data_IF_792874796944
#
_entry.id   IF_792874796944
#
_cell.length_a   1.000
_cell.length_b   1.000
_cell.length_c   1.000
_cell.angle_alpha   90.00
_cell.angle_beta   90.00
_cell.angle_gamma   90.00
#
_symmetry.space_group_name_H-M   'P 1'
#
loop_
_entity.id
_entity.type
_entity.pdbx_description
1 polymer ?
#
# COMPACT_ATOMS: atom_id res chain seq x y z
N UNK A 1 3.31 8.39 -14.73
CA UNK A 1 4.22 7.40 -14.86
C UNK A 1 4.61 6.86 -15.88
N UNK A 2 4.43 7.26 -17.47
CA UNK A 2 5.18 6.51 -18.50
C UNK A 2 6.88 6.96 -18.05
N UNK A 3 7.29 8.06 -18.20
CA UNK A 3 8.64 8.81 -18.17
C UNK A 3 9.10 8.18 -16.83
N UNK A 4 8.45 7.90 -15.46
CA UNK A 4 9.14 7.62 -14.86
C UNK A 4 9.54 5.91 -14.98
N UNK A 5 8.67 5.01 -15.50
CA UNK A 5 9.23 3.84 -15.77
C UNK A 5 9.95 3.60 -16.77
N UNK A 6 9.97 4.23 -18.01
CA UNK A 6 11.37 4.59 -19.07
C UNK A 6 12.25 4.74 -17.69
N UNK A 7 12.64 5.76 -16.72
CA UNK A 7 13.69 5.94 -15.84
C UNK A 7 13.81 5.02 -15.12
N UNK A 8 13.65 3.62 -15.07
CA UNK A 8 13.46 2.71 -14.33
C UNK A 8 13.27 3.09 -12.72
N UNK A 9 11.61 3.33 -12.38
CA UNK A 9 10.94 4.06 -11.26
C UNK A 9 10.24 3.33 -10.92
N UNK A 10 10.39 2.77 -10.24
CA UNK A 10 8.90 1.77 -10.00
C UNK A 10 7.87 2.13 -9.56
N UNK A 11 6.52 2.30 -9.87
CA UNK A 11 5.11 3.11 -9.63
C UNK A 11 4.18 2.72 -8.88
N UNK A 12 3.52 3.40 -7.61
CA UNK A 12 2.09 2.71 -7.08
C UNK A 12 1.08 4.23 -7.27
N UNK A 13 0.27 3.73 -7.16
CA UNK A 13 -0.91 4.84 -6.94
C UNK A 13 -1.72 3.80 -6.09
N UNK A 14 -2.08 4.98 -4.70
CA UNK A 14 -2.53 4.94 -4.02
C UNK A 14 -4.11 5.35 -4.53
N UNK A 15 -5.32 5.24 -4.53
CA UNK A 15 -6.75 5.92 -4.79
C UNK A 15 -7.17 6.49 -3.44
N UNK A 16 -7.31 7.40 -2.80
CA UNK A 16 -8.11 7.30 -1.88
C UNK A 16 -9.48 7.73 -2.09
N UNK A 17 -9.98 8.06 -3.07
CA UNK A 17 -11.43 7.88 -3.67
C UNK A 17 -12.34 6.93 -3.50
N UNK A 18 -11.60 5.54 -3.24
CA UNK A 18 -12.32 4.21 -2.93
C UNK A 18 -13.66 4.43 -2.15
N UNK A 19 -14.28 4.62 -3.21
CA UNK A 19 -16.28 4.96 -2.79
C UNK A 19 -16.44 5.22 -1.52
N UNK A 20 -17.21 6.74 -1.85
CA UNK A 20 -17.92 7.13 -0.68
C UNK A 20 -19.68 6.38 -0.62
N UNK A 21 -19.09 5.20 -0.15
CA UNK A 21 -19.80 4.28 0.57
C UNK A 21 -20.13 4.17 1.75
N UNK A 22 -20.60 5.27 2.72
CA UNK A 22 -20.77 5.38 4.19
C UNK A 22 -20.35 4.20 5.26
N UNK A 23 -19.65 3.34 5.03
CA UNK A 23 -19.36 2.39 5.69
C UNK A 23 -18.04 1.51 5.83
N UNK A 24 -17.27 1.91 5.03
CA UNK A 24 -15.71 1.74 5.35
C UNK A 24 -14.72 1.53 6.39
N UNK A 25 -14.36 0.44 7.15
CA UNK A 25 -14.36 0.38 8.34
C UNK A 25 -12.06 1.41 8.24
N UNK A 26 -11.77 1.44 9.13
CA UNK A 26 -10.45 1.63 9.41
C UNK A 26 -9.61 1.04 8.56
N UNK A 27 -9.52 -0.52 9.12
CA UNK A 27 -9.46 -1.95 9.03
C UNK A 27 -9.22 -2.00 7.86
N UNK A 28 -10.42 -1.95 6.80
CA UNK A 28 -9.94 -2.30 5.46
C UNK A 28 -9.85 -1.40 4.80
N UNK A 29 -10.06 0.22 4.74
CA UNK A 29 -9.37 1.38 4.56
C UNK A 29 -7.89 0.64 4.45
N UNK A 30 -7.21 0.66 5.32
CA UNK A 30 -5.65 0.80 5.48
C UNK A 30 -5.59 -0.77 4.66
N UNK A 31 -6.20 -1.53 4.65
CA UNK A 31 -5.86 -3.03 4.16
C UNK A 31 -6.08 -3.15 2.32
N UNK A 32 -6.67 -1.86 1.84
CA UNK A 32 -7.21 -1.66 0.64
C UNK A 32 -5.92 -1.41 -0.08
N UNK A 33 -5.05 0.30 0.67
CA UNK A 33 -4.08 0.73 0.50
C UNK A 33 -3.01 -0.33 0.46
N UNK A 34 -2.48 -1.37 1.24
CA UNK A 34 -1.27 -2.30 1.59
C UNK A 34 -2.16 -3.39 0.41
N UNK A 35 -2.86 -3.65 0.04
CA UNK A 35 -3.33 -4.54 -1.25
C UNK A 35 -3.03 -3.49 -2.58
N UNK A 36 -2.98 -2.60 -3.05
CA UNK A 36 -2.84 -1.80 -4.11
C UNK A 36 -1.06 -1.80 -4.01
N UNK A 37 -0.67 -1.06 -3.16
CA UNK A 37 1.15 -1.59 -2.65
C UNK A 37 1.26 -2.65 -3.25
N UNK A 38 0.75 -3.91 -2.38
CA UNK A 38 1.37 -5.32 -3.07
C UNK A 38 0.86 -5.02 -4.68
N UNK A 39 0.07 -5.08 -5.24
CA UNK A 39 -0.58 -5.42 -6.51
C UNK A 39 0.80 -4.91 -7.23
N UNK A 40 1.24 -3.66 -7.26
CA UNK A 40 1.64 -2.18 -7.97
C UNK A 40 3.47 -2.38 -8.00
N UNK A 41 3.92 -2.96 -6.45
CA UNK A 41 5.30 -3.20 -6.41
C UNK A 41 5.43 -4.88 -6.67
N UNK A 42 4.40 -5.54 -7.01
CA UNK A 42 4.47 -7.20 -7.34
C UNK A 42 5.37 -7.81 -6.18
N UNK A 43 4.81 -7.76 -4.46
CA UNK A 43 5.43 -7.97 -3.62
C UNK A 43 4.65 -9.79 -2.96
N UNK A 44 5.88 -10.60 -2.97
CA UNK A 44 5.35 -11.65 -2.60
C UNK A 44 5.11 -11.66 -0.78
N UNK A 45 3.57 -11.31 -0.88
CA UNK A 45 3.47 -11.10 0.62
C UNK A 45 2.21 -11.39 0.55
N UNK A 46 1.63 -12.27 1.05
CA UNK A 46 -0.12 -12.98 1.16
C UNK A 46 -0.20 -11.67 2.09
N UNK A 47 -1.14 -10.87 1.88
CA UNK A 47 -2.27 -9.68 2.39
C UNK A 47 -2.68 -10.39 3.99
N UNK A 48 -3.84 -11.16 3.22
CA UNK A 48 -4.55 -12.15 4.13
C UNK A 48 -3.49 -12.24 5.43
N UNK A 49 -2.60 -13.38 5.36
CA UNK A 49 -1.97 -13.88 6.54
C UNK A 49 -1.02 -12.31 7.29
N UNK A 50 -0.30 -11.89 6.50
CA UNK A 50 0.14 -10.92 7.26
C UNK A 50 -0.15 -9.65 8.11
N UNK A 51 -1.87 -9.70 7.54
CA UNK A 51 -2.55 -8.40 8.40
C UNK A 51 -2.89 -9.24 9.43
N UNK A 52 -3.11 -10.75 9.34
CA UNK A 52 -3.70 -11.12 10.70
C UNK A 52 -2.92 -11.35 11.61
N UNK A 53 -1.43 -11.67 10.79
CA UNK A 53 0.26 -11.77 12.20
C UNK A 53 -0.04 -10.46 12.95
N UNK A 54 -0.17 -9.61 12.22
CA UNK A 54 0.02 -7.78 12.97
C UNK A 54 -1.30 -7.11 13.90
N UNK A 55 -2.38 -8.41 13.42
CA UNK A 55 -3.89 -7.83 14.80
C UNK A 55 -3.68 -7.26 16.17
N UNK A 56 -3.07 -7.36 16.52
CA UNK A 56 -2.13 -6.72 17.64
C UNK A 56 -2.20 -5.11 17.58
N UNK A 57 -1.53 -4.74 16.42
CA UNK A 57 -1.48 -3.34 15.99
C UNK A 57 -2.57 -2.62 15.32
N UNK A 58 -3.06 -1.58 15.85
CA UNK A 58 -4.49 -0.54 15.00
C UNK A 58 -3.65 -0.51 13.77
N UNK A 59 -4.83 -0.27 13.05
CA UNK A 59 -4.71 -0.49 11.25
C UNK A 59 -3.19 0.51 10.97
N UNK A 60 -3.20 1.73 11.37
CA UNK A 60 -2.32 2.78 11.19
C UNK A 60 -0.84 1.87 11.65
N UNK A 61 -0.52 1.87 12.75
CA UNK A 61 0.22 0.35 12.88
C UNK A 61 1.07 -0.18 11.78
N UNK A 62 -0.03 -0.83 11.72
CA UNK A 62 0.01 -2.32 10.29
C UNK A 62 0.52 -1.53 9.23
N UNK A 63 -0.32 -0.71 8.76
CA UNK A 63 0.25 0.32 8.03
C UNK A 63 1.76 0.81 7.57
N UNK A 64 2.13 1.13 9.04
CA UNK A 64 3.38 1.62 9.20
C UNK A 64 4.79 0.41 9.36
N UNK A 65 4.00 -0.59 9.92
CA UNK A 65 5.17 -1.99 9.96
C UNK A 65 5.04 -2.93 8.66
N UNK A 66 4.30 -2.29 7.77
CA UNK A 66 4.10 -2.96 6.28
C UNK A 66 5.09 -2.22 5.11
N UNK A 67 5.43 -1.01 5.34
CA UNK A 67 6.04 0.25 4.76
C UNK A 67 7.46 -0.28 4.87
N UNK A 68 7.84 -0.13 6.46
CA UNK A 68 9.23 -0.43 6.84
C UNK A 68 9.63 -1.85 6.58
N UNK A 69 8.48 -2.45 7.25
CA UNK A 69 8.92 -3.91 6.93
C UNK A 69 9.30 -4.88 6.06
N UNK A 70 8.48 -4.89 5.36
CA UNK A 70 7.98 -4.69 3.71
C UNK A 70 8.37 -4.29 3.15
N UNK A 71 7.38 -3.56 2.78
CA UNK A 71 7.83 -2.88 0.82
C UNK A 71 9.04 -2.06 0.79
N UNK A 72 9.96 -1.63 1.67
CA UNK A 72 11.36 -0.59 1.63
C UNK A 72 12.27 -1.95 2.03
N UNK A 73 12.40 -2.95 2.36
CA UNK A 73 12.72 -4.39 2.10
C UNK A 73 13.07 -5.11 0.70
N UNK A 74 11.69 -4.71 0.42
CA UNK A 74 11.15 -5.80 -1.01
C UNK A 74 12.07 -5.02 -2.29
N UNK A 75 11.81 -3.43 -2.13
CA UNK A 75 11.73 -3.30 -3.37
C UNK A 75 13.35 -2.12 -3.58
N UNK A 76 14.35 -2.63 -4.25
CA UNK A 76 15.55 -1.67 -4.15
C UNK A 76 15.82 -0.59 -5.47
N UNK A 77 15.07 -0.23 -6.07
CA UNK A 77 14.54 0.34 -7.03
C UNK A 77 14.29 1.90 -6.29
N UNK A 78 14.50 2.93 -7.08
CA UNK A 78 13.69 4.33 -6.70
C UNK A 78 12.26 3.70 -6.98
N UNK A 79 11.06 4.36 -6.01
CA UNK A 79 10.10 4.34 -6.46
C UNK A 79 9.60 5.91 -5.85
N UNK A 80 8.55 5.52 -6.73
CA UNK A 80 7.27 7.10 -6.59
C UNK A 80 5.68 6.44 -6.18
N UNK A 81 5.35 6.57 -4.72
CA UNK A 81 3.51 6.08 -4.59
C UNK A 81 2.85 7.69 -5.01
N UNK A 82 2.27 7.38 -5.85
CA UNK A 82 1.23 8.73 -6.12
C UNK A 82 -0.12 8.59 -5.30
N UNK A 83 -0.08 9.76 -4.69
CA UNK A 83 -1.48 9.18 -3.75
C UNK A 83 -2.88 10.48 -4.39
N UNK A 84 -3.71 9.64 -5.08
CA UNK A 84 -4.62 10.73 -5.62
C UNK A 84 -5.80 11.00 -4.52
N UNK A 85 -6.36 12.22 -4.68
CA UNK A 85 -7.47 12.80 -3.70
C UNK A 85 -6.58 13.21 -2.47
N UNK A 86 -6.71 14.02 -1.94
CA UNK A 86 -6.08 14.37 -0.90
C UNK A 86 -6.79 15.88 -0.65
N UNK A 87 -7.98 15.79 -0.03
CA UNK A 87 -8.65 16.94 0.17
C UNK A 87 -8.28 17.72 1.11
#
# INVERSE_FOLDING_TARGET
>A
MRRLKEDGIVCAVIDLSMDGTHNVTLDQWYASIIRSLVRDFKLEVTLSTWWREHEMLPAQGRFREFIEGVLLKSVTQNMVIFIDEID
#
